data_IF_355722650320
#
_entry.id   IF_355722650320
#
_cell.length_a   1.000
_cell.length_b   1.000
_cell.length_c   1.000
_cell.angle_alpha   90.00
_cell.angle_beta   90.00
_cell.angle_gamma   90.00
#
_symmetry.space_group_name_H-M   'P 1'
#
loop_
_entity.id
_entity.type
_entity.pdbx_description
1 polymer ?
#
# COMPACT_ATOMS: atom_id res chain seq x y z
N UNK A 1 -23.94 7.52 1.97
CA UNK A 1 -23.84 6.61 0.98
C UNK A 1 -24.00 5.43 1.85
N UNK A 2 -24.32 3.73 1.43
CA UNK A 2 -24.16 2.68 2.24
C UNK A 2 -22.79 2.01 1.72
N UNK A 3 -21.92 1.61 2.31
CA UNK A 3 -20.90 0.91 2.19
C UNK A 3 -20.74 -0.03 1.44
N UNK A 4 -21.97 -0.95 1.06
CA UNK A 4 -22.01 -1.43 -0.29
C UNK A 4 -21.84 -0.67 -1.57
N UNK A 5 -21.96 0.24 -1.34
CA UNK A 5 -22.15 1.02 -2.69
C UNK A 5 -20.69 1.61 -3.11
N UNK A 6 -20.28 1.89 -1.74
CA UNK A 6 -18.22 2.46 -1.87
C UNK A 6 -17.78 1.41 -2.90
N UNK A 7 -18.05 -0.02 -2.03
CA UNK A 7 -17.49 -1.27 -2.08
C UNK A 7 -17.39 -1.51 -4.00
N UNK A 8 -18.90 -1.48 -4.70
CA UNK A 8 -19.57 -1.15 -5.51
C UNK A 8 -18.62 -0.61 -6.64
N UNK A 9 -18.78 1.10 -6.35
CA UNK A 9 -17.64 1.99 -7.08
C UNK A 9 -16.46 1.46 -7.06
N UNK A 10 -15.52 1.41 -5.87
CA UNK A 10 -14.45 0.81 -6.12
C UNK A 10 -14.19 -0.41 -6.85
N UNK A 11 -14.73 -1.60 -6.80
CA UNK A 11 -14.40 -2.20 -7.68
C UNK A 11 -15.17 -2.53 -9.09
N UNK A 12 -15.48 -1.29 -9.77
CA UNK A 12 -15.93 -0.63 -11.04
C UNK A 12 -14.75 -0.26 -11.38
N UNK A 13 -14.19 0.97 -10.59
CA UNK A 13 -12.74 2.01 -10.88
C UNK A 13 -12.05 0.58 -11.27
N UNK A 14 -11.73 -0.30 -10.20
CA UNK A 14 -10.80 -1.13 -10.69
C UNK A 14 -10.79 -1.89 -11.99
N UNK A 15 -11.80 -2.22 -12.30
CA UNK A 15 -12.13 -3.23 -13.25
C UNK A 15 -12.18 -2.11 -14.62
N UNK A 16 -12.50 -0.66 -14.42
CA UNK A 16 -12.58 0.34 -15.12
C UNK A 16 -10.90 0.70 -15.64
N UNK A 17 -9.73 1.12 -14.31
CA UNK A 17 -8.39 0.89 -14.59
C UNK A 17 -8.31 -0.45 -15.93
N UNK A 18 -8.35 -1.79 -15.21
CA UNK A 18 -7.59 -2.82 -15.58
C UNK A 18 -8.15 -3.00 -17.81
N UNK A 19 -9.28 -2.31 -17.66
CA UNK A 19 -9.80 -2.60 -19.09
C UNK A 19 -9.35 -1.25 -19.87
N UNK A 20 -9.00 0.09 -19.43
CA UNK A 20 -8.05 1.03 -20.35
C UNK A 20 -7.07 0.66 -19.91
N UNK A 21 -6.02 0.18 -19.08
CA UNK A 21 -4.46 0.04 -19.35
C UNK A 21 -3.66 -0.82 -19.43
N UNK A 22 -4.93 -2.12 -19.75
CA UNK A 22 -4.67 -3.59 -20.22
C UNK A 22 -4.00 -3.92 -19.21
N UNK A 23 -4.34 -4.10 -17.55
CA UNK A 23 -3.90 -4.09 -16.40
C UNK A 23 -2.37 -3.97 -16.38
N UNK A 24 -1.39 -5.11 -16.14
CA UNK A 24 -0.07 -4.50 -16.04
C UNK A 24 0.72 -4.77 -17.15
N UNK A 25 0.48 -4.83 -18.54
CA UNK A 25 1.17 -4.87 -19.30
C UNK A 25 2.08 -3.94 -19.98
N UNK A 26 1.62 -2.43 -20.00
CA UNK A 26 2.11 -1.42 -20.48
C UNK A 26 2.32 -0.90 -19.46
N UNK A 27 3.56 -0.69 -18.72
CA UNK A 27 4.02 0.20 -17.32
C UNK A 27 4.95 1.84 -18.29
N UNK A 28 4.68 2.61 -17.48
CA UNK A 28 5.38 4.26 -17.85
C UNK A 28 4.80 5.04 -18.97
N UNK A 29 3.34 5.31 -18.81
CA UNK A 29 2.79 6.21 -19.82
C UNK A 29 2.18 7.06 -18.62
N UNK A 30 1.23 8.46 -18.89
CA UNK A 30 0.44 9.41 -18.48
C UNK A 30 -0.30 8.76 -18.40
N UNK A 31 -1.44 7.73 -19.09
CA UNK A 31 -2.46 7.56 -19.13
C UNK A 31 -2.95 6.09 -18.35
N UNK A 32 -1.65 5.29 -18.16
CA UNK A 32 -1.79 4.04 -17.26
C UNK A 32 -1.57 4.98 -15.87
N UNK A 33 -0.86 5.91 -15.81
CA UNK A 33 -0.31 6.51 -14.14
C UNK A 33 -2.08 7.34 -14.00
N UNK A 34 -2.52 7.80 -14.28
CA UNK A 34 -3.96 8.86 -14.06
C UNK A 34 -4.90 7.46 -13.89
N UNK A 35 -5.09 6.27 -15.11
CA UNK A 35 -6.06 5.37 -14.43
C UNK A 35 -5.54 4.18 -13.38
N UNK A 36 -4.37 3.91 -12.92
CA UNK A 36 -3.87 3.67 -11.64
C UNK A 36 -4.43 4.21 -10.33
N UNK A 37 -4.17 5.52 -10.24
CA UNK A 37 -4.76 6.76 -9.38
C UNK A 37 -6.16 7.09 -9.00
N UNK A 38 -6.81 6.81 -10.48
CA UNK A 38 -8.27 6.96 -10.14
C UNK A 38 -8.79 6.07 -8.86
N UNK A 39 -9.06 5.32 -8.78
CA UNK A 39 -9.49 4.35 -8.01
C UNK A 39 -8.97 4.89 -6.39
N UNK A 40 -8.04 4.96 -6.13
CA UNK A 40 -7.27 5.38 -4.99
C UNK A 40 -7.43 6.62 -3.99
N UNK A 41 -7.97 7.87 -5.55
CA UNK A 41 -8.22 9.02 -4.74
C UNK A 41 -9.49 8.89 -4.88
N UNK A 42 -10.34 8.58 -5.50
CA UNK A 42 -11.44 8.42 -4.93
C UNK A 42 -12.11 7.81 -3.15
N UNK A 43 -10.77 6.43 -3.40
CA UNK A 43 -11.34 5.93 -1.55
C UNK A 43 -11.04 6.97 -0.77
N UNK A 44 -9.51 7.88 -1.37
CA UNK A 44 -8.99 9.02 0.29
C UNK A 44 -10.05 9.78 -0.20
N UNK A 45 -10.70 10.40 -0.86
CA UNK A 45 -12.01 11.56 -0.93
C UNK A 45 -13.12 10.86 -0.26
N UNK A 46 -13.46 9.54 0.26
CA UNK A 46 -14.42 9.12 0.45
C UNK A 46 -14.34 8.84 2.47
N UNK A 47 -12.61 8.19 1.95
CA UNK A 47 -12.05 8.44 4.03
C UNK A 47 -12.71 9.85 4.41
N UNK A 48 -11.90 11.11 3.52
CA UNK A 48 -11.78 12.32 3.91
C UNK A 48 -13.22 12.80 4.61
N UNK A 49 -14.36 12.89 3.40
CA UNK A 49 -15.71 12.77 3.71
C UNK A 49 -16.43 12.20 4.71
N UNK A 50 -15.84 11.04 5.08
CA UNK A 50 -16.28 10.68 6.42
C UNK A 50 -15.50 10.77 8.02
N UNK A 51 -14.75 12.13 7.64
CA UNK A 51 -14.08 12.44 8.62
C UNK A 51 -13.10 11.83 9.17
N UNK A 52 -12.39 11.00 8.43
CA UNK A 52 -10.50 10.00 8.51
C UNK A 52 -10.01 10.62 7.97
N UNK A 53 -9.45 11.98 8.52
CA UNK A 53 -8.22 12.49 7.78
C UNK A 53 -6.88 11.72 7.65
N UNK A 54 -6.77 11.25 8.72
CA UNK A 54 -5.92 10.38 8.36
C UNK A 54 -5.24 9.19 7.95
N UNK A 55 -6.49 8.77 7.71
CA UNK A 55 -6.72 7.63 6.61
C UNK A 55 -6.98 8.17 4.66
N UNK A 56 -7.78 9.24 5.00
CA UNK A 56 -7.47 9.55 3.94
C UNK A 56 -5.95 10.29 3.22
N UNK A 57 -5.81 10.81 4.19
CA UNK A 57 -4.33 11.26 3.54
C UNK A 57 -3.48 10.39 3.60
N UNK A 58 -3.64 8.87 4.29
CA UNK A 58 -2.11 7.60 4.10
C UNK A 58 -3.25 7.07 2.72
N UNK A 59 -4.21 7.36 2.48
CA UNK A 59 -4.09 6.82 1.33
C UNK A 59 -4.07 7.58 -0.33
N UNK A 60 -3.87 8.85 -0.22
CA UNK A 60 -3.74 10.01 -1.26
C UNK A 60 -2.35 9.67 -1.44
N UNK A 61 -1.80 9.72 -0.09
CA UNK A 61 0.02 9.09 -0.41
C UNK A 61 -0.08 8.19 -1.01
N UNK A 62 -0.73 6.94 -0.95
CA UNK A 62 -0.16 6.35 -1.96
C UNK A 62 -0.66 5.77 -3.11
N UNK A 63 -1.89 6.88 -3.55
CA UNK A 63 -2.55 7.31 -4.95
C UNK A 63 -1.33 8.34 -5.40
N UNK A 64 -0.20 9.36 -4.70
CA UNK A 64 0.95 9.73 -5.50
C UNK A 64 1.58 9.34 -5.33
N UNK A 65 2.29 8.15 -5.04
CA UNK A 65 3.17 7.17 -5.33
C UNK A 65 2.98 6.50 -6.60
N UNK A 66 1.64 5.79 -6.97
CA UNK A 66 1.48 5.22 -7.53
C UNK A 66 1.58 5.89 -9.07
N UNK A 67 1.22 7.30 -9.33
CA UNK A 67 1.11 8.27 -10.17
C UNK A 67 2.73 8.16 -10.68
N UNK A 68 3.64 8.71 -9.71
CA UNK A 68 5.02 8.78 -9.67
C UNK A 68 5.60 7.87 -10.51
N UNK A 69 5.36 6.33 -9.72
CA UNK A 69 5.53 5.49 -10.32
C UNK A 69 5.38 5.05 -11.74
N UNK A 70 3.81 5.33 -12.32
CA UNK A 70 3.62 5.01 -13.62
C UNK A 70 4.43 5.62 -14.66
N UNK A 71 4.60 6.97 -14.45
CA UNK A 71 4.92 8.07 -15.52
C UNK A 71 6.51 7.20 -16.21
N UNK A 72 8.09 7.94 -15.34
CA UNK A 72 8.97 7.41 -15.92
C UNK A 72 9.70 6.22 -15.52
N UNK A 73 10.52 5.83 -16.19
CA UNK A 73 11.28 4.16 -16.20
C UNK A 73 11.75 4.27 -14.83
N UNK A 74 12.41 5.38 -13.90
CA UNK A 74 13.04 5.55 -12.64
C UNK A 74 11.79 5.89 -11.88
N UNK A 75 10.42 5.44 -11.86
CA UNK A 75 9.90 6.34 -11.27
C UNK A 75 9.84 5.66 -9.35
N UNK A 76 10.02 4.23 -9.67
CA UNK A 76 10.14 3.38 -8.18
C UNK A 76 10.84 4.60 -7.15
N UNK A 77 12.15 4.90 -6.97
CA UNK A 77 12.66 5.38 -6.11
C UNK A 77 12.24 6.34 -5.69
N UNK A 78 11.43 8.03 -6.63
CA UNK A 78 11.18 9.05 -6.00
C UNK A 78 9.60 8.89 -5.76
N UNK A 79 8.51 7.18 -5.92
CA UNK A 79 7.66 7.14 -5.86
C UNK A 79 7.15 6.60 -4.16
N UNK A 80 8.50 5.67 -3.89
CA UNK A 80 9.05 5.24 -3.22
C UNK A 80 8.60 6.15 -1.46
N UNK A 81 9.05 7.39 -1.69
CA UNK A 81 8.68 8.43 -0.81
C UNK A 81 6.76 8.33 -0.05
N UNK A 82 5.86 8.83 -1.03
CA UNK A 82 5.07 9.19 -0.46
C UNK A 82 4.69 7.60 -0.09
N UNK A 83 4.60 6.82 -1.02
CA UNK A 83 4.52 5.24 -0.38
C UNK A 83 4.67 5.30 0.85
N UNK A 84 6.13 5.21 1.21
CA UNK A 84 6.82 5.02 2.26
C UNK A 84 6.20 6.17 3.56
N UNK A 85 5.89 7.12 3.66
CA UNK A 85 5.64 7.91 4.41
C UNK A 85 3.68 7.43 4.72
N UNK A 86 2.91 7.28 3.64
CA UNK A 86 1.55 6.20 3.78
C UNK A 86 1.77 5.66 4.90
N UNK A 87 2.92 4.57 4.16
CA UNK A 87 2.91 3.32 5.14
C UNK A 87 3.35 3.60 6.88
N UNK A 88 3.91 4.29 6.78
CA UNK A 88 4.76 4.84 8.39
C UNK A 88 3.46 5.35 9.30
N UNK A 89 2.57 6.32 8.87
CA UNK A 89 1.25 6.64 8.66
C UNK A 89 0.56 5.46 8.99
N UNK A 90 0.41 4.56 8.46
CA UNK A 90 -0.37 2.95 8.71
C UNK A 90 0.14 2.52 9.96
N UNK A 91 1.55 2.53 10.19
CA UNK A 91 2.01 1.66 11.50
C UNK A 91 2.04 2.58 12.16
N UNK A 92 2.04 4.20 12.29
CA UNK A 92 1.59 4.70 13.59
C UNK A 92 0.05 4.76 13.68
N UNK A 93 -0.58 4.36 13.03
CA UNK A 93 -2.57 3.93 13.33
C UNK A 93 -2.82 2.77 14.15
N UNK A 94 -2.08 1.58 13.51
CA UNK A 94 -2.17 0.59 13.77
C UNK A 94 -0.77 -0.30 15.03
N UNK A 95 0.01 -0.11 14.93
CA UNK A 95 0.84 -0.89 15.75
C UNK A 95 0.54 -0.71 16.83
N UNK A 96 0.48 0.92 17.47
CA UNK A 96 0.20 1.37 18.84
C UNK A 96 -0.98 1.52 19.13
N UNK A 97 -1.86 0.74 18.65
CA UNK A 97 -3.27 0.82 19.41
C UNK A 97 -3.64 -0.51 20.32
N UNK A 98 -2.50 -1.83 19.86
CA UNK A 98 -3.06 -2.78 20.81
C UNK A 98 -1.71 -3.51 21.03
N UNK A 99 -1.73 -4.02 22.02
CA UNK A 99 -0.79 -5.03 22.35
C UNK A 99 -0.74 -6.50 21.10
N UNK A 100 0.58 -5.81 20.57
CA UNK A 100 0.58 -6.60 19.48
C UNK A 100 1.34 -8.19 19.67
N UNK A 101 0.23 -9.04 19.42
CA UNK A 101 1.32 -10.61 19.21
C UNK A 101 1.26 -10.72 17.98
N UNK A 102 2.53 -11.18 16.99
CA UNK A 102 3.35 -11.38 15.81
C UNK A 102 2.09 -12.51 15.92
N UNK A 103 1.95 -12.61 14.07
CA UNK A 103 1.26 -14.12 13.80
C UNK A 103 2.77 -14.48 13.14
N UNK A 104 3.26 -15.09 13.43
CA UNK A 104 4.80 -15.72 13.08
C UNK A 104 4.91 -16.29 11.81
N UNK A 105 3.87 -17.39 10.86
CA UNK A 105 3.84 -17.86 10.28
C UNK A 105 3.86 -16.60 8.75
N UNK A 106 2.72 -15.03 8.79
CA UNK A 106 3.02 -14.21 7.73
C UNK A 106 4.69 -13.79 7.82
N UNK A 107 5.04 -13.54 9.28
CA UNK A 107 6.66 -12.85 9.66
C UNK A 107 7.51 -13.69 8.59
N UNK A 108 7.53 -14.83 9.09
CA UNK A 108 8.60 -15.75 8.38
C UNK A 108 8.63 -15.94 6.65
N UNK A 109 7.22 -16.12 6.33
CA UNK A 109 6.98 -15.89 5.22
C UNK A 109 7.80 -14.69 4.26
N UNK A 110 7.14 -13.22 4.87
CA UNK A 110 7.86 -12.16 4.59
C UNK A 110 9.25 -12.32 4.27
N UNK A 111 9.50 -12.48 6.00
CA UNK A 111 11.00 -12.61 5.96
C UNK A 111 11.66 -13.48 5.09
N UNK A 112 11.19 -14.68 3.75
CA UNK A 112 11.99 -15.71 3.48
C UNK A 112 11.51 -14.83 1.63
N UNK A 113 10.72 -13.74 1.53
CA UNK A 113 10.40 -13.03 0.92
C UNK A 113 11.01 -11.72 0.79
N UNK A 114 11.66 -10.95 1.58
CA UNK A 114 12.56 -10.40 1.78
C UNK A 114 13.75 -10.52 1.71
N UNK A 115 14.24 -12.24 1.66
CA UNK A 115 15.82 -12.58 1.53
C UNK A 115 15.81 -12.96 -0.24
N UNK A 116 14.46 -13.61 -0.52
CA UNK A 116 14.67 -13.55 -1.92
C UNK A 116 14.80 -12.41 -2.94
N UNK A 117 14.01 -11.42 -2.43
CA UNK A 117 13.79 -10.34 -3.29
C UNK A 117 15.60 -8.97 -2.78
N UNK A 118 16.07 -8.99 -1.87
CA UNK A 118 17.34 -8.78 -1.63
C UNK A 118 18.60 -9.62 -2.23
N UNK A 119 18.27 -10.95 -2.48
CA UNK A 119 19.61 -11.50 -3.09
C UNK A 119 19.40 -11.09 -4.55
N UNK A 120 18.05 -11.48 -5.12
CA UNK A 120 17.92 -11.39 -6.72
C UNK A 120 17.89 -9.80 -7.27
N UNK A 121 17.04 -8.70 -6.47
CA UNK A 121 16.80 -7.64 -7.18
C UNK A 121 17.82 -6.50 -6.36
N UNK A 122 17.60 -6.40 -4.80
CA UNK A 122 18.61 -5.35 -4.36
C UNK A 122 20.32 -5.68 -4.67
N UNK A 123 21.00 -6.80 -4.24
CA UNK A 123 22.46 -7.17 -4.13
C UNK A 123 22.75 -7.12 -5.70
N UNK A 124 22.16 -6.98 -6.67
CA UNK A 124 22.88 -6.66 -7.87
C UNK A 124 22.51 -5.05 -8.35
N UNK A 125 21.75 -4.16 -7.70
CA UNK A 125 21.56 -2.96 -7.68
C UNK A 125 22.17 -2.58 -7.09
N UNK A 126 23.05 -2.77 -5.86
CA UNK A 126 23.59 -1.98 -4.16
C UNK A 126 25.22 -1.99 -5.14
N UNK A 127 25.98 -2.73 -6.21
CA UNK A 127 27.04 -2.23 -6.60
C UNK A 127 27.43 -1.25 -7.90
N UNK A 128 26.03 -0.89 -8.30
CA UNK A 128 25.42 0.18 -9.50
C UNK A 128 25.08 1.41 -9.06
N UNK A 129 23.88 1.12 -8.28
CA UNK A 129 23.15 2.10 -7.66
C UNK A 129 22.94 2.22 -5.97
N UNK A 130 23.90 2.17 -5.34
CA UNK A 130 23.22 1.71 -3.83
C UNK A 130 22.55 3.16 -3.28
N UNK A 131 22.31 4.20 -3.85
CA UNK A 131 20.98 4.50 -3.08
C UNK A 131 20.06 4.29 -3.22
N UNK A 132 20.00 3.90 -4.69
CA UNK A 132 18.56 3.54 -4.87
C UNK A 132 18.00 1.89 -3.80
N UNK A 133 19.08 1.01 -4.07
CA UNK A 133 19.42 -0.16 -3.02
C UNK A 133 18.83 0.40 -1.91
N UNK A 134 19.74 1.05 -1.07
CA UNK A 134 19.39 2.00 0.39
C UNK A 134 17.84 2.41 0.73
N UNK A 135 17.12 2.91 -0.51
CA UNK A 135 15.83 3.71 -0.51
C UNK A 135 14.82 2.48 -0.64
N UNK A 136 14.88 1.56 -1.56
CA UNK A 136 14.26 0.37 -1.31
C UNK A 136 14.09 -0.95 -0.67
N UNK A 137 15.35 -0.98 -0.26
CA UNK A 137 15.48 -1.51 1.11
C UNK A 137 14.59 -1.36 2.34
N UNK A 138 14.70 0.24 2.48
CA UNK A 138 13.99 0.56 3.65
C UNK A 138 13.02 0.69 3.38
N UNK A 139 12.08 0.70 1.97
CA UNK A 139 10.97 1.09 1.61
C UNK A 139 10.37 -0.62 2.02
N UNK A 140 11.33 -1.02 1.33
CA UNK A 140 10.77 -3.07 1.54
C UNK A 140 10.53 -3.27 3.17
N UNK A 141 11.50 -3.11 3.68
CA UNK A 141 10.77 -3.41 5.08
C UNK A 141 10.35 -2.78 6.27
N UNK A 142 9.81 -1.74 5.51
CA UNK A 142 8.47 -0.73 6.02
C UNK A 142 7.25 -1.43 5.72
N UNK A 143 6.98 -2.33 4.55
CA UNK A 143 6.26 -2.89 3.70
C UNK A 143 6.05 -3.93 4.36
N UNK A 144 7.18 -4.60 4.70
CA UNK A 144 6.96 -5.82 5.70
C UNK A 144 5.99 -5.77 6.88
N UNK A 145 6.66 -4.68 8.22
CA UNK A 145 6.55 -4.52 9.33
C UNK A 145 4.89 -4.26 8.66
N UNK A 146 4.37 -3.02 7.85
CA UNK A 146 3.02 -3.14 7.57
C UNK A 146 2.18 -4.14 7.78
N UNK A 147 3.10 -5.21 6.74
CA UNK A 147 1.93 -6.52 6.02
C UNK A 147 1.86 -7.05 7.55
N UNK A 148 3.11 -7.53 8.27
CA UNK A 148 3.03 -8.20 10.08
C UNK A 148 1.87 -7.66 10.55
N UNK A 149 1.92 -6.35 10.66
CA UNK A 149 1.05 -6.05 11.53
C UNK A 149 -0.66 -5.81 11.33
N UNK A 150 -0.66 -5.86 9.99
CA UNK A 150 -1.87 -5.81 9.67
C UNK A 150 -2.88 -7.20 9.63
N UNK A 151 -1.75 -8.40 9.13
CA UNK A 151 -2.01 -9.98 8.92
C UNK A 151 -2.24 -9.87 10.76
N UNK A 152 -1.11 -9.60 11.45
CA UNK A 152 -1.06 -10.28 12.84
C UNK A 152 -2.21 -9.65 13.43
N UNK A 153 -3.04 -8.69 13.48
CA UNK A 153 -4.33 -8.14 13.72
C UNK A 153 -5.57 -9.08 12.84
N UNK A 154 -5.85 -9.07 11.55
CA UNK A 154 -6.19 -9.83 11.01
C UNK A 154 -6.75 -11.32 11.74
N UNK A 155 -5.94 -12.26 11.67
CA UNK A 155 -5.56 -13.70 11.95
C UNK A 155 -6.04 -13.42 13.43
N UNK A 156 -5.94 -13.16 14.43
CA UNK A 156 -5.95 -12.69 15.48
C UNK A 156 -7.09 -11.74 16.08
N UNK A 157 -7.41 -11.27 15.26
CA UNK A 157 -9.15 -10.56 15.44
C UNK A 157 -10.36 -11.73 16.22
N UNK A 158 -10.86 -11.42 17.28
CA UNK A 158 -11.86 -12.28 17.57
C UNK A 158 -13.20 -11.65 17.24
N UNK A 159 -14.63 -12.40 17.03
CA UNK A 159 -15.85 -11.68 16.42
C UNK A 159 -16.05 -10.28 16.79
N UNK A 160 -15.71 -9.76 18.31
CA UNK A 160 -15.46 -8.80 19.07
C UNK A 160 -14.58 -7.72 18.12
N UNK A 161 -13.59 -8.08 17.54
CA UNK A 161 -12.61 -6.85 17.03
C UNK A 161 -12.71 -6.61 15.81
N UNK A 162 -13.95 -7.19 15.07
CA UNK A 162 -14.27 -7.10 13.40
C UNK A 162 -15.07 -5.39 13.53
N UNK A 163 -15.84 -5.39 14.28
CA UNK A 163 -16.58 -4.18 14.95
C UNK A 163 -15.38 -2.95 14.78
N UNK A 164 -14.17 -3.14 14.98
CA UNK A 164 -13.12 -2.05 14.66
C UNK A 164 -12.62 -1.66 13.55
N UNK A 165 -12.17 -2.85 12.80
CA UNK A 165 -12.12 -2.95 11.93
C UNK A 165 -13.12 -2.56 10.66
N UNK A 166 -14.13 -2.65 11.05
CA UNK A 166 -15.35 -2.14 10.37
C UNK A 166 -15.45 -0.72 10.98
N UNK A 167 -15.02 0.03 11.91
CA UNK A 167 -14.75 1.21 12.54
C UNK A 167 -13.71 2.22 11.45
N UNK A 168 -13.34 1.32 10.62
CA UNK A 168 -12.34 2.17 9.16
C UNK A 168 -13.70 2.11 7.79
N UNK A 169 -14.44 1.33 7.98
CA UNK A 169 -14.77 1.13 6.94
C UNK A 169 -16.58 1.91 7.35
N UNK A 170 -16.98 2.33 8.17
CA UNK A 170 -18.46 2.46 8.95
C UNK A 170 -18.17 4.01 9.13
#
# INVERSE_FOLDING_TARGET
>A
MKNETIVQLYIALIAYFFYYSNGFVKFHGEYYAVFKTIPVLVLSLFAFLRNRGRVALLILLGGIGDYIIGIPSGGIVPGSFPFGSGHLIALSLFAFKRTFKIFWPTAIGLLLLQATVGHFCIKPMLSSEPTNALILSVYSFTLAACFIVSSSHYFRSSVNDLEYTVCILN
#
